data_IF_069647631705
#
_entry.id   IF_069647631705
#
_cell.length_a   1.000
_cell.length_b   1.000
_cell.length_c   1.000
_cell.angle_alpha   90.00
_cell.angle_beta   90.00
_cell.angle_gamma   90.00
#
_symmetry.space_group_name_H-M   'P 1'
#
loop_
_entity.id
_entity.type
_entity.pdbx_description
1 polymer ?
#
# COMPACT_ATOMS: atom_id res chain seq x y z
N UNK A 1 43.98 19.96 -17.31
CA UNK A 1 42.98 19.75 -15.78
C UNK A 1 41.74 19.73 -15.94
N UNK A 2 41.44 18.44 -15.94
CA UNK A 2 40.02 17.93 -15.98
C UNK A 2 39.70 17.65 -14.52
N UNK A 3 39.04 17.81 -13.88
CA UNK A 3 37.75 17.27 -12.79
C UNK A 3 36.76 16.89 -13.25
N UNK A 4 36.14 15.86 -14.19
CA UNK A 4 36.39 14.38 -12.91
C UNK A 4 34.94 14.25 -12.50
N UNK A 5 33.77 13.99 -13.45
CA UNK A 5 32.58 13.59 -12.90
C UNK A 5 32.08 12.46 -11.94
N UNK A 6 31.84 12.74 -11.08
CA UNK A 6 30.78 11.62 -10.02
C UNK A 6 29.71 12.76 -10.08
N UNK A 7 29.05 12.24 -10.68
CA UNK A 7 27.41 11.86 -10.63
C UNK A 7 26.68 10.48 -11.08
N UNK A 8 26.03 10.78 -9.34
CA UNK A 8 25.03 9.34 -10.09
C UNK A 8 26.04 7.69 -9.00
N UNK A 9 25.36 7.98 -7.76
CA UNK A 9 25.38 6.83 -7.25
C UNK A 9 23.66 6.72 -6.73
N UNK A 10 23.46 7.70 -6.54
CA UNK A 10 21.59 8.00 -5.76
C UNK A 10 20.36 7.56 -6.40
N UNK A 11 20.38 6.75 -7.68
CA UNK A 11 19.84 6.19 -8.11
C UNK A 11 19.62 4.69 -8.63
N UNK A 12 20.31 4.05 -8.01
CA UNK A 12 19.90 2.67 -7.98
C UNK A 12 19.43 1.78 -7.21
N UNK A 13 19.19 1.41 -6.30
CA UNK A 13 17.89 1.45 -5.49
C UNK A 13 16.09 2.20 -5.89
N UNK A 14 16.33 3.31 -6.17
CA UNK A 14 15.32 4.21 -6.26
C UNK A 14 14.83 3.51 -7.98
N UNK A 15 15.39 3.05 -8.84
CA UNK A 15 15.12 2.11 -10.25
C UNK A 15 14.75 1.06 -9.84
N UNK A 16 15.34 0.21 -8.76
CA UNK A 16 14.91 -0.78 -8.60
C UNK A 16 13.21 -0.88 -8.07
N UNK A 17 13.18 -0.25 -7.26
CA UNK A 17 11.74 0.15 -6.42
C UNK A 17 10.73 0.09 -7.60
N UNK A 18 11.04 1.06 -8.30
CA UNK A 18 10.14 2.02 -9.74
C UNK A 18 9.87 0.67 -10.54
N UNK A 19 11.10 -0.24 -10.61
CA UNK A 19 10.83 -1.26 -11.41
C UNK A 19 9.98 -2.51 -11.06
N UNK A 20 10.00 -2.71 -9.94
CA UNK A 20 9.20 -3.44 -9.15
C UNK A 20 8.19 -3.26 -8.56
N UNK A 21 7.69 -1.76 -8.44
CA UNK A 21 6.27 -1.49 -8.69
C UNK A 21 5.56 -1.34 -9.56
N UNK A 22 6.17 -0.77 -11.00
CA UNK A 22 5.81 -0.85 -12.09
C UNK A 22 5.69 -2.63 -12.42
N UNK A 23 6.56 -3.60 -12.21
CA UNK A 23 5.91 -5.04 -12.96
C UNK A 23 4.70 -5.66 -11.91
N UNK A 24 4.79 -5.14 -10.21
CA UNK A 24 3.37 -5.78 -9.56
C UNK A 24 2.18 -4.86 -10.03
N UNK A 25 2.57 -3.73 -10.30
CA UNK A 25 0.58 -3.03 -10.82
C UNK A 25 0.60 -3.80 -11.99
N UNK A 26 1.11 -4.30 -13.21
CA UNK A 26 0.55 -4.93 -14.37
C UNK A 26 -0.18 -6.28 -14.14
N UNK A 27 0.76 -6.69 -13.02
CA UNK A 27 0.20 -8.63 -12.54
C UNK A 27 -1.23 -7.96 -11.80
N UNK A 28 -1.11 -7.09 -11.04
CA UNK A 28 -2.42 -6.47 -10.59
C UNK A 28 -3.56 -6.34 -11.01
N UNK A 29 -3.31 -5.26 -12.48
CA UNK A 29 -4.27 -5.05 -13.33
C UNK A 29 -4.51 -5.73 -14.19
N UNK A 30 -3.79 -6.73 -14.87
CA UNK A 30 -3.87 -7.84 -15.92
C UNK A 30 -3.38 -9.40 -15.73
N UNK A 31 -3.39 -9.84 -14.43
CA UNK A 31 -3.30 -10.36 -13.64
C UNK A 31 -4.50 -11.99 -14.23
N UNK A 32 -4.37 -12.78 -14.46
CA UNK A 32 -3.44 -14.00 -14.87
C UNK A 32 -2.57 -13.60 -15.40
N UNK A 33 -1.38 -13.47 -15.52
CA UNK A 33 -0.42 -12.66 -16.60
C UNK A 33 1.15 -13.78 -16.61
N UNK A 34 1.82 -14.19 -17.82
CA UNK A 34 3.12 -14.78 -18.19
C UNK A 34 3.86 -13.70 -17.59
N UNK A 35 5.24 -14.00 -17.03
CA UNK A 35 6.86 -13.23 -17.32
C UNK A 35 6.77 -12.85 -19.01
N UNK A 36 6.23 -13.36 -19.67
CA UNK A 36 6.70 -12.60 -21.09
C UNK A 36 6.16 -11.79 -21.17
N UNK A 37 4.84 -11.74 -21.19
CA UNK A 37 3.92 -10.50 -21.48
C UNK A 37 4.44 -9.57 -20.49
N UNK A 38 5.00 -9.71 -18.79
CA UNK A 38 5.14 -8.82 -18.20
C UNK A 38 6.22 -7.90 -18.89
N UNK A 39 7.22 -8.53 -19.31
CA UNK A 39 8.72 -8.35 -20.09
C UNK A 39 8.22 -7.33 -21.22
N UNK A 40 7.57 -8.07 -21.93
CA UNK A 40 6.52 -6.63 -23.16
C UNK A 40 6.29 -5.75 -23.11
N UNK A 41 4.98 -5.43 -21.52
CA UNK A 41 4.50 -4.63 -21.37
C UNK A 41 5.32 -3.20 -20.45
N UNK A 42 6.11 -3.95 -19.77
CA UNK A 42 6.81 -3.07 -18.64
C UNK A 42 8.12 -2.92 -19.65
N UNK A 43 8.41 -3.36 -20.91
CA UNK A 43 9.36 -2.71 -21.39
C UNK A 43 10.86 -3.00 -21.02
N UNK A 44 10.93 -4.34 -19.51
CA UNK A 44 11.95 -4.87 -18.97
C UNK A 44 12.99 -6.09 -19.80
N UNK A 45 14.23 -6.17 -19.60
CA UNK A 45 14.87 -6.93 -19.94
C UNK A 45 13.74 -8.47 -18.98
N UNK A 46 14.12 -9.90 -19.43
CA UNK A 46 13.37 -10.81 -19.23
C UNK A 46 13.88 -11.69 -18.02
N UNK A 47 15.58 -11.11 -17.75
CA UNK A 47 16.04 -11.44 -17.02
C UNK A 47 16.05 -10.58 -15.30
N UNK A 48 15.75 -8.98 -15.46
CA UNK A 48 15.32 -8.42 -14.60
C UNK A 48 13.71 -8.78 -14.27
N UNK A 49 13.11 -9.37 -15.49
CA UNK A 49 11.60 -9.68 -14.69
C UNK A 49 11.39 -11.01 -13.87
N UNK A 50 12.04 -11.61 -14.61
CA UNK A 50 12.55 -12.90 -13.44
C UNK A 50 12.88 -12.67 -12.43
N UNK A 51 13.82 -11.37 -11.83
CA UNK A 51 15.02 -11.23 -10.25
C UNK A 51 13.00 -10.80 -9.92
N UNK A 52 12.50 -9.80 -10.35
CA UNK A 52 11.38 -8.59 -9.44
C UNK A 52 10.25 -9.87 -9.10
N UNK A 53 9.93 -10.60 -9.89
CA UNK A 53 8.71 -11.49 -9.74
C UNK A 53 9.35 -12.34 -8.50
N UNK A 54 10.83 -13.23 -8.88
CA UNK A 54 10.81 -14.22 -8.07
C UNK A 54 11.28 -13.56 -6.40
N UNK A 55 11.70 -11.92 -6.07
CA UNK A 55 11.72 -11.14 -5.31
C UNK A 55 10.30 -10.91 -4.26
N UNK A 56 9.24 -10.86 -5.32
CA UNK A 56 8.37 -10.81 -5.00
C UNK A 56 6.79 -12.12 -4.32
N UNK A 57 7.93 -13.06 -5.01
CA UNK A 57 6.73 -14.55 -4.93
C UNK A 57 7.16 -14.36 -3.30
N UNK A 58 8.89 -14.29 -3.49
CA UNK A 58 9.51 -14.08 -1.78
C UNK A 58 8.74 -13.42 -1.12
N UNK A 59 8.11 -12.20 -1.31
CA UNK A 59 8.02 -11.41 -0.31
C UNK A 59 6.43 -11.66 -0.23
N UNK A 60 5.54 -12.94 -0.62
CA UNK A 60 4.10 -13.23 -0.78
C UNK A 60 3.38 -11.46 -1.36
N UNK A 61 3.89 -11.52 -2.38
CA UNK A 61 3.07 -10.07 -3.17
C UNK A 61 2.34 -10.85 -3.93
N UNK A 62 2.83 -11.92 -4.41
CA UNK A 62 2.46 -12.56 -5.93
C UNK A 62 2.34 -14.09 -5.68
N UNK A 63 1.70 -14.66 -6.34
CA UNK A 63 1.96 -16.33 -6.89
C UNK A 63 1.86 -16.56 -7.96
N UNK A 64 2.62 -17.94 -8.63
CA UNK A 64 2.31 -18.26 -9.51
C UNK A 64 1.00 -19.37 -9.62
N UNK A 65 0.29 -19.46 -10.61
CA UNK A 65 -0.89 -20.30 -11.02
C UNK A 65 -0.51 -21.18 -12.09
N UNK A 66 -1.16 -21.91 -12.44
CA UNK A 66 -1.27 -22.89 -13.28
C UNK A 66 -2.39 -22.21 -14.34
N UNK A 67 -2.01 -21.80 -15.97
CA UNK A 67 -3.66 -21.27 -16.85
C UNK A 67 -4.00 -22.42 -17.07
N UNK A 68 -5.45 -22.60 -16.74
CA UNK A 68 -6.67 -24.30 -17.30
C UNK A 68 -6.93 -23.31 -18.74
N UNK A 69 -6.29 -24.97 -19.80
CA UNK A 69 -6.20 -24.57 -20.71
C UNK A 69 -4.86 -24.19 -21.96
N UNK A 70 -4.61 -25.05 -22.36
CA UNK A 70 -4.00 -25.42 -23.35
C UNK A 70 -3.66 -26.76 -23.62
N UNK A 71 -4.65 -27.33 -24.68
CA UNK A 71 -4.58 -28.53 -25.87
C UNK A 71 -3.58 -29.39 -26.55
N UNK A 72 -2.56 -28.70 -25.92
CA UNK A 72 -1.57 -29.91 -26.26
C UNK A 72 0.31 -29.09 -26.01
N UNK A 73 0.25 -27.87 -25.22
CA UNK A 73 1.45 -28.03 -25.17
C UNK A 73 2.01 -27.90 -23.98
N UNK A 74 3.54 -27.44 -22.85
CA UNK A 74 3.92 -27.17 -21.88
C UNK A 74 3.03 -25.89 -21.03
N UNK A 75 2.11 -26.31 -19.99
CA UNK A 75 1.42 -25.52 -19.32
C UNK A 75 2.06 -24.32 -19.10
N UNK A 76 1.35 -23.03 -19.12
CA UNK A 76 1.89 -21.70 -19.44
C UNK A 76 1.59 -21.32 -18.08
N UNK A 77 2.77 -21.36 -17.11
CA UNK A 77 2.85 -20.51 -15.83
C UNK A 77 2.16 -19.13 -15.68
N UNK A 78 0.94 -18.60 -15.10
CA UNK A 78 0.64 -16.96 -14.84
C UNK A 78 1.08 -16.70 -13.13
N UNK A 79 1.21 -15.33 -13.14
CA UNK A 79 1.32 -14.24 -12.06
C UNK A 79 0.03 -14.17 -11.64
N UNK A 80 -0.41 -14.26 -10.27
CA UNK A 80 -1.67 -13.28 -9.53
C UNK A 80 -1.03 -12.72 -8.55
N UNK A 81 -1.78 -11.46 -8.33
CA UNK A 81 -1.74 -10.77 -7.17
C UNK A 81 -2.09 -11.58 -6.11
N UNK A 82 -1.33 -11.56 -4.76
CA UNK A 82 -1.74 -12.43 -3.25
C UNK A 82 -2.39 -10.98 -2.51
N UNK A 83 -2.91 -10.89 -2.24
CA UNK A 83 -3.82 -9.66 -1.75
C UNK A 83 -4.05 -9.61 -0.20
N UNK A 84 -4.46 -11.27 0.03
CA UNK A 84 -4.83 -11.80 1.78
C UNK A 84 -4.06 -11.55 2.88
N UNK A 85 -2.99 -11.38 2.76
CA UNK A 85 -1.40 -11.82 3.21
C UNK A 85 -1.57 -10.39 3.84
N UNK A 86 -1.76 -9.20 3.55
CA UNK A 86 -1.63 -7.71 3.90
C UNK A 86 -2.94 -6.78 4.10
N UNK A 87 -3.13 -6.32 5.23
CA UNK A 87 -3.83 -5.62 5.32
C UNK A 87 -3.74 -4.14 5.47
N UNK A 88 -4.33 -3.32 5.53
CA UNK A 88 -4.38 -1.61 5.47
C UNK A 88 -5.57 -0.97 7.06
N UNK A 89 -5.37 -0.31 7.31
CA UNK A 89 -6.17 0.75 7.84
C UNK A 89 -6.71 1.71 6.99
N UNK A 90 -7.91 2.14 6.92
CA UNK A 90 -8.15 3.35 6.35
C UNK A 90 -9.23 3.74 7.52
N UNK A 91 -8.67 5.20 8.29
CA UNK A 91 -9.23 5.74 8.67
C UNK A 91 -9.90 7.68 8.28
N UNK A 92 -10.97 7.45 7.97
CA UNK A 92 -12.11 8.88 7.79
C UNK A 92 -11.94 9.20 8.74
N UNK A 93 -11.66 10.46 9.53
CA UNK A 93 -11.96 11.49 10.33
C UNK A 93 -12.80 12.58 9.91
N UNK A 94 -13.96 12.33 10.40
CA UNK A 94 -15.09 13.44 10.13
C UNK A 94 -14.79 14.76 10.98
N UNK A 95 -16.09 15.19 11.69
CA UNK A 95 -16.51 16.91 12.29
C UNK A 95 -16.32 16.18 13.91
N UNK A 96 -17.10 15.07 14.06
CA UNK A 96 -17.62 14.26 15.46
C UNK A 96 -17.55 13.09 15.58
N UNK A 97 -16.43 11.78 14.48
CA UNK A 97 -16.45 10.81 14.36
C UNK A 97 -15.43 10.41 13.59
N UNK A 98 -15.00 9.33 13.85
CA UNK A 98 -14.11 8.37 12.69
C UNK A 98 -14.57 7.12 12.28
N UNK A 99 -14.99 6.87 11.09
CA UNK A 99 -14.78 5.75 10.35
C UNK A 99 -13.26 4.78 10.48
N UNK A 100 -13.34 3.51 10.89
CA UNK A 100 -12.15 2.92 11.07
C UNK A 100 -12.41 1.47 10.11
N UNK A 101 -11.59 1.13 8.98
CA UNK A 101 -12.29 0.23 8.02
C UNK A 101 -10.62 -0.43 7.86
N UNK A 102 -10.65 -2.04 8.03
CA UNK A 102 -9.57 -2.74 7.32
C UNK A 102 -9.76 -2.99 5.97
N UNK A 103 -9.24 -3.00 5.79
CA UNK A 103 -8.99 -3.68 4.17
C UNK A 103 -7.69 -4.67 3.45
N UNK A 104 -8.34 -5.11 2.43
CA UNK A 104 -6.83 -6.30 2.28
C UNK A 104 -6.53 -5.65 1.14
N UNK A 105 -5.73 -5.98 0.36
CA UNK A 105 -4.41 -5.00 -0.72
C UNK A 105 -5.65 -5.07 -2.11
N UNK A 106 -6.73 -5.37 -2.22
CA UNK A 106 -7.61 -5.45 -3.67
C UNK A 106 -8.73 -4.60 -3.05
N UNK A 107 -8.51 -3.67 -1.70
CA UNK A 107 -9.82 -2.37 -1.54
C UNK A 107 -10.50 -3.39 -1.17
N UNK A 108 -10.63 -4.81 -0.63
CA UNK A 108 -11.79 -5.18 0.03
C UNK A 108 -12.04 -5.09 1.51
N UNK A 109 -13.37 -4.25 1.51
CA UNK A 109 -13.56 -4.37 3.70
C UNK A 109 -13.59 -5.60 4.12
N UNK A 110 -12.97 -5.36 4.81
CA UNK A 110 -13.19 -6.54 6.11
C UNK A 110 -13.55 -6.33 7.36
N UNK A 111 -13.38 -4.91 7.86
CA UNK A 111 -14.30 -4.94 9.12
C UNK A 111 -14.14 -3.21 8.71
N UNK A 112 -15.15 -2.58 9.41
CA UNK A 112 -15.96 -1.12 9.85
C UNK A 112 -16.18 -0.95 11.21
N UNK A 113 -16.08 0.00 11.35
CA UNK A 113 -16.59 0.44 12.73
C UNK A 113 -16.55 2.24 13.36
N UNK A 114 -17.33 2.42 13.17
CA UNK A 114 -17.79 4.14 13.56
C UNK A 114 -18.11 4.45 15.32
N UNK A 115 -16.53 5.73 15.22
CA UNK A 115 -16.31 6.18 16.73
C UNK A 115 -16.75 7.39 16.94
N UNK A 116 -17.71 7.83 17.64
CA UNK A 116 -17.67 9.08 17.92
C UNK A 116 -16.88 9.64 18.71
N UNK A 117 -16.19 10.87 17.67
CA UNK A 117 -15.33 11.79 18.37
C UNK A 117 -15.81 13.22 18.78
N UNK A 118 -16.22 13.33 19.27
CA UNK A 118 -16.76 14.86 19.91
C UNK A 118 -15.94 15.89 20.51
N UNK A 119 -14.81 15.59 20.40
CA UNK A 119 -13.42 16.55 21.31
C UNK A 119 -13.68 17.70 20.35
N UNK A 120 -13.12 18.61 20.36
CA UNK A 120 -13.15 20.22 19.90
C UNK A 120 -11.24 20.69 20.21
N UNK A 121 -10.39 20.02 20.34
CA UNK A 121 -9.32 20.80 20.70
C UNK A 121 -8.10 19.74 19.80
N UNK A 122 -7.19 19.84 19.44
CA UNK A 122 -6.30 18.81 18.50
C UNK A 122 -5.91 17.97 19.85
N UNK A 123 -5.24 18.31 20.79
CA UNK A 123 -4.70 17.17 22.01
C UNK A 123 -5.81 16.33 21.78
N UNK A 124 -7.02 16.44 22.56
CA UNK A 124 -8.04 15.75 23.00
C UNK A 124 -8.63 14.34 21.84
N UNK A 125 -8.62 15.28 20.43
CA UNK A 125 -8.77 14.66 19.22
C UNK A 125 -7.84 13.63 19.20
N UNK A 126 -6.58 13.85 18.89
CA UNK A 126 -5.46 13.10 18.91
C UNK A 126 -5.76 11.79 19.99
N UNK A 127 -5.76 11.92 21.26
CA UNK A 127 -5.87 10.66 21.63
C UNK A 127 -7.05 9.77 21.64
N UNK A 128 -8.14 10.62 21.40
CA UNK A 128 -9.23 9.43 20.95
C UNK A 128 -9.25 8.93 20.28
N UNK A 129 -8.50 9.30 19.00
CA UNK A 129 -8.41 9.13 17.84
C UNK A 129 -7.48 8.15 17.84
N UNK A 130 -6.20 7.91 18.72
CA UNK A 130 -5.45 6.95 19.01
C UNK A 130 -6.12 5.70 19.74
N UNK A 131 -6.70 5.73 20.75
CA UNK A 131 -7.34 5.14 20.96
C UNK A 131 -8.21 4.18 20.95
N UNK A 132 -9.46 5.14 19.75
CA UNK A 132 -10.23 4.20 18.85
C UNK A 132 -9.15 3.21 17.59
N UNK A 133 -7.85 4.00 16.64
CA UNK A 133 -7.18 2.87 16.24
C UNK A 133 -7.06 1.65 17.41
N UNK A 134 -6.47 1.88 18.13
CA UNK A 134 -5.82 0.68 19.41
C UNK A 134 -6.84 0.20 19.29
N UNK A 135 -8.24 0.28 20.14
CA UNK A 135 -9.33 -0.59 19.95
C UNK A 135 -10.20 -1.24 18.97
N UNK A 136 -9.42 -0.77 17.79
CA UNK A 136 -10.28 -1.30 16.43
C UNK A 136 -9.15 -2.31 16.18
N UNK A 137 -8.01 -2.37 16.15
CA UNK A 137 -6.87 -3.28 16.01
C UNK A 137 -6.97 -4.45 17.29
N UNK A 138 -7.04 -4.04 18.54
CA UNK A 138 -7.34 -5.15 19.48
C UNK A 138 -8.80 -5.92 19.17
N UNK A 139 -9.72 -5.74 18.90
CA UNK A 139 -11.12 -5.81 18.24
C UNK A 139 -11.28 -6.93 17.22
N UNK A 140 -9.51 -6.54 16.43
CA UNK A 140 -9.42 -7.93 15.33
C UNK A 140 -8.46 -8.46 14.94
N UNK A 141 -7.61 -8.06 15.82
CA UNK A 141 -6.55 -8.76 15.77
C UNK A 141 -6.17 -9.97 15.26
N UNK A 142 -7.69 -11.29 15.84
CA UNK A 142 -7.70 -12.46 14.92
C UNK A 142 -7.77 -12.64 13.33
N UNK A 143 -7.91 -11.38 12.95
CA UNK A 143 -8.15 -10.96 11.71
C UNK A 143 -7.79 -10.55 10.78
N UNK A 144 -6.54 -10.06 11.78
CA UNK A 144 -5.27 -8.77 11.12
C UNK A 144 -4.32 -10.12 10.63
N UNK A 145 -3.40 -9.79 9.90
CA UNK A 145 -2.39 -10.64 8.82
C UNK A 145 -1.23 -9.30 9.15
N UNK A 146 -0.13 -9.47 8.12
CA UNK A 146 0.23 -8.26 8.00
C UNK A 146 -0.53 -6.85 7.59
N UNK A 147 -0.02 -5.79 8.43
CA UNK A 147 -0.69 -4.29 8.66
C UNK A 147 0.61 -3.99 8.15
N UNK A 148 0.23 -3.51 6.81
CA UNK A 148 1.54 -2.33 6.25
C UNK A 148 1.19 -1.02 6.13
N UNK A 149 0.02 -0.63 6.27
CA UNK A 149 -0.18 1.16 6.71
C UNK A 149 -1.65 1.14 7.11
N UNK A 150 -0.92 2.06 8.08
CA UNK A 150 -2.70 3.06 8.55
C UNK A 150 -2.53 4.45 7.45
N UNK A 151 -3.93 4.97 6.77
CA UNK A 151 -4.08 5.92 6.55
C UNK A 151 -5.11 6.55 6.91
N UNK A 152 -5.19 8.12 7.25
CA UNK A 152 -5.90 8.85 7.39
C UNK A 152 -6.20 9.85 6.43
N UNK A 153 -7.72 10.12 6.60
CA UNK A 153 -8.33 11.11 5.73
C UNK A 153 -9.01 12.10 6.60
N UNK A 154 -8.96 13.34 6.21
CA UNK A 154 -9.46 14.17 7.29
C UNK A 154 -9.78 15.54 6.07
N UNK A 155 -10.49 16.41 6.39
CA UNK A 155 -11.13 17.62 5.93
C UNK A 155 -10.24 18.87 6.66
N UNK A 156 -9.03 19.30 5.69
CA UNK A 156 -8.11 20.13 5.66
C UNK A 156 -7.02 20.18 4.99
N UNK A 157 -6.02 21.11 5.11
CA UNK A 157 -4.53 21.07 4.36
C UNK A 157 -3.90 20.27 5.12
N UNK A 158 -3.13 19.59 4.43
CA UNK A 158 -2.06 18.46 5.00
C UNK A 158 -1.15 18.38 3.95
N UNK A 159 0.57 18.68 4.53
CA UNK A 159 1.26 18.43 3.85
C UNK A 159 1.64 16.84 3.71
N UNK A 160 1.95 16.64 1.85
CA UNK A 160 1.73 15.03 2.05
C UNK A 160 3.09 14.55 2.34
N UNK A 161 4.22 15.17 2.11
CA UNK A 161 5.61 15.47 2.33
C UNK A 161 5.89 14.83 3.32
N UNK A 162 5.62 15.65 4.73
CA UNK A 162 5.49 15.39 5.98
C UNK A 162 4.65 15.18 6.98
N UNK A 163 3.08 14.87 6.51
CA UNK A 163 2.12 14.37 6.50
C UNK A 163 1.80 15.35 8.02
N UNK A 164 1.85 16.57 7.88
CA UNK A 164 1.20 17.50 8.86
C UNK A 164 0.05 18.28 8.34
N UNK A 165 -0.53 18.47 9.33
CA UNK A 165 -1.99 19.01 9.34
C UNK A 165 -1.89 20.32 9.74
N UNK A 166 -1.50 21.32 8.77
CA UNK A 166 -1.87 22.91 9.24
C UNK A 166 -3.19 23.77 9.19
N UNK A 167 -4.09 23.28 8.53
CA UNK A 167 -5.27 23.27 8.93
C UNK A 167 -6.71 22.42 8.79
N UNK A 168 -7.22 22.80 9.76
CA UNK A 168 -8.93 21.47 9.79
C UNK A 168 -10.04 22.69 10.23
N UNK A 169 -10.78 22.52 9.18
CA UNK A 169 -12.49 23.50 9.44
C UNK A 169 -12.79 23.48 10.84
N UNK A 170 -12.79 22.56 11.63
CA UNK A 170 -13.58 22.58 13.02
C UNK A 170 -12.84 22.42 14.05
N UNK A 171 -11.08 22.24 14.21
CA UNK A 171 -10.79 21.96 15.19
C UNK A 171 -9.10 23.08 14.82
N UNK A 172 -8.74 24.01 16.17
CA UNK A 172 -7.22 24.75 15.93
C UNK A 172 -6.50 23.87 15.89
N UNK A 173 -5.66 23.47 14.89
CA UNK A 173 -4.13 22.53 14.89
C UNK A 173 -3.15 23.66 14.60
N UNK A 174 -2.23 23.16 15.91
CA UNK A 174 -0.78 23.99 15.16
C UNK A 174 0.14 22.45 15.15
N UNK A 175 0.66 22.60 13.73
CA UNK A 175 1.40 21.50 13.09
C UNK A 175 1.44 20.37 13.56
N UNK A 176 0.06 19.74 13.46
CA UNK A 176 -0.32 18.48 13.75
C UNK A 176 0.62 17.35 12.75
N UNK A 177 1.39 16.80 13.46
CA UNK A 177 1.95 15.20 12.62
C UNK A 177 2.61 14.79 13.66
N UNK A 178 3.54 13.65 13.29
CA UNK A 178 4.02 12.45 13.90
C UNK A 178 5.69 13.08 13.91
#
# INVERSE_FOLDING_TARGET
MTPGGQAQIGNVDLVKQLNSAAVYRLIDQYGPISRIQIAEQSQLAPASVTKITRQLIERGLIKEVDQQASTGGRRAISIVTETRNFHAIGVRLGRHDATITLFDLSSKVLAEEHYPLPERTQQTLEHALLNAIAQFIDSYQRKLRELIAISVILPGLVDPDSGKIHYMPHIQVENWGW
#
